data_IF_851440324286
#
_entry.id   IF_851440324286
#
_cell.length_a   1.000
_cell.length_b   1.000
_cell.length_c   1.000
_cell.angle_alpha   90.00
_cell.angle_beta   90.00
_cell.angle_gamma   90.00
#
_symmetry.space_group_name_H-M   'P 1'
#
loop_
_entity.id
_entity.type
_entity.pdbx_description
1 polymer ?
#
# COMPACT_ATOMS: atom_id res chain seq x y z
N UNK A 1 32.47 13.17 -28.58
CA UNK A 1 31.74 12.05 -29.31
C UNK A 1 31.35 10.88 -28.37
N UNK A 2 31.09 10.45 -27.58
CA UNK A 2 28.89 10.99 -27.32
C UNK A 2 28.40 10.85 -25.95
N UNK A 3 27.51 11.63 -25.25
CA UNK A 3 26.93 11.13 -24.38
C UNK A 3 26.02 10.54 -24.52
N UNK A 4 25.44 9.71 -24.47
CA UNK A 4 24.27 8.11 -24.61
C UNK A 4 23.45 8.77 -23.51
N UNK A 5 22.33 9.56 -23.98
CA UNK A 5 21.47 9.83 -23.33
C UNK A 5 20.51 8.83 -22.85
N UNK A 6 20.45 8.04 -21.83
CA UNK A 6 19.40 7.09 -21.77
C UNK A 6 18.40 7.86 -21.58
N UNK A 7 17.07 6.87 -22.47
CA UNK A 7 15.54 7.85 -22.11
C UNK A 7 15.13 7.61 -21.07
N UNK A 8 14.57 8.54 -20.54
CA UNK A 8 14.06 8.41 -19.23
C UNK A 8 12.62 8.03 -19.89
N UNK A 9 11.95 7.05 -19.82
CA UNK A 9 10.67 6.25 -20.49
C UNK A 9 9.97 6.52 -19.10
N UNK A 10 9.14 7.57 -18.81
CA UNK A 10 8.08 7.86 -17.91
C UNK A 10 7.26 6.77 -17.96
N UNK A 11 7.50 5.25 -17.40
CA UNK A 11 6.67 4.15 -16.49
C UNK A 11 5.43 4.82 -16.08
N UNK A 12 4.53 4.74 -16.68
CA UNK A 12 3.04 4.98 -16.01
C UNK A 12 3.21 4.18 -15.25
N UNK A 13 2.60 4.30 -14.17
CA UNK A 13 2.74 3.47 -12.83
C UNK A 13 1.51 2.03 -12.57
N UNK A 14 1.72 1.24 -12.05
CA UNK A 14 1.14 0.29 -11.90
C UNK A 14 -0.56 0.40 -12.17
N UNK A 15 -1.04 -0.19 -13.40
CA UNK A 15 -2.50 -0.26 -13.80
C UNK A 15 -2.94 -1.16 -13.11
N UNK A 16 -3.93 -1.02 -11.76
CA UNK A 16 -4.21 -1.94 -11.28
C UNK A 16 -5.57 -1.79 -11.39
N UNK A 17 -6.27 -3.27 -11.35
CA UNK A 17 -7.95 -3.40 -11.49
C UNK A 17 -8.71 -3.39 -10.37
N UNK A 18 -7.53 -3.34 -9.35
CA UNK A 18 -8.75 -3.56 -7.82
C UNK A 18 -9.67 -2.61 -7.40
N UNK A 19 -11.05 -2.58 -6.92
CA UNK A 19 -11.77 -1.30 -7.16
C UNK A 19 -11.51 -0.58 -5.13
N UNK A 20 -11.65 0.65 -5.22
CA UNK A 20 -11.61 1.32 -4.30
C UNK A 20 -12.08 0.42 -2.94
N UNK A 21 -11.21 0.71 -1.91
CA UNK A 21 -12.04 0.11 -0.40
C UNK A 21 -13.04 1.08 -0.01
N UNK A 22 -14.26 0.17 0.64
CA UNK A 22 -15.35 1.26 1.27
C UNK A 22 -14.92 1.28 2.42
N UNK A 23 -14.46 2.01 3.55
CA UNK A 23 -14.23 2.00 4.66
C UNK A 23 -15.41 2.34 5.71
N UNK A 24 -16.75 2.40 5.26
CA UNK A 24 -17.66 2.69 6.25
C UNK A 24 -18.83 1.60 5.89
N UNK A 25 -17.87 0.43 5.79
CA UNK A 25 -18.68 -0.97 5.59
C UNK A 25 -19.09 -1.54 7.21
N UNK A 26 -19.99 -2.67 7.30
CA UNK A 26 -20.41 -3.23 8.49
C UNK A 26 -18.94 -3.10 9.35
N UNK A 27 -18.88 -2.91 10.48
CA UNK A 27 -17.91 -2.96 11.88
C UNK A 27 -17.05 -4.15 12.09
N UNK A 28 -18.29 -4.86 11.75
CA UNK A 28 -18.01 -6.33 12.04
C UNK A 28 -17.59 -7.41 10.92
N UNK A 29 -17.26 -6.77 9.91
CA UNK A 29 -16.76 -7.62 9.17
C UNK A 29 -15.86 -6.59 7.94
N UNK A 30 -15.56 -5.10 8.25
CA UNK A 30 -14.63 -4.31 8.35
C UNK A 30 -12.81 -4.84 7.90
N UNK A 31 -12.59 -5.51 9.12
CA UNK A 31 -10.79 -6.04 9.19
C UNK A 31 -10.85 -7.13 8.25
N UNK A 32 -11.65 -7.98 8.04
CA UNK A 32 -12.10 -9.17 7.09
C UNK A 32 -12.04 -8.87 5.79
N UNK A 33 -12.35 -7.76 5.78
CA UNK A 33 -12.90 -6.91 4.21
C UNK A 33 -11.90 -6.48 3.44
N UNK A 34 -10.84 -5.77 4.48
CA UNK A 34 -9.37 -4.95 4.48
C UNK A 34 -8.84 -6.57 3.96
N UNK A 35 -8.74 -7.40 4.64
CA UNK A 35 -7.67 -7.98 4.53
C UNK A 35 -7.66 -8.59 2.92
N UNK A 36 -8.97 -9.04 2.84
CA UNK A 36 -9.55 -9.65 1.30
C UNK A 36 -9.46 -8.58 0.46
N UNK A 37 -9.40 -7.01 0.87
CA UNK A 37 -8.88 -6.15 -0.45
C UNK A 37 -7.45 -6.32 -0.88
N UNK A 38 -6.99 -6.37 0.16
CA UNK A 38 -5.31 -5.83 0.67
C UNK A 38 -4.65 -7.51 -0.16
N UNK A 39 -5.32 -8.30 0.34
CA UNK A 39 -4.67 -9.88 -0.81
C UNK A 39 -4.96 -9.73 -2.08
N UNK A 40 -6.25 -8.95 -2.43
CA UNK A 40 -6.14 -8.58 -3.83
C UNK A 40 -5.21 -7.77 -4.69
N UNK A 41 -5.60 -6.43 -4.11
CA UNK A 41 -4.27 -5.53 -4.18
C UNK A 41 -2.99 -6.00 -4.37
N UNK A 42 -2.21 -6.66 -3.26
CA UNK A 42 -0.83 -7.22 -3.22
C UNK A 42 -0.66 -8.18 -4.69
N UNK A 43 -1.48 -9.11 -4.79
CA UNK A 43 -1.41 -9.80 -6.04
C UNK A 43 -1.70 -9.07 -7.74
N UNK A 44 -2.45 -8.03 -7.48
CA UNK A 44 -2.52 -7.20 -8.80
C UNK A 44 -1.19 -6.46 -8.76
N UNK A 45 -0.83 -5.97 -7.80
CA UNK A 45 0.49 -4.83 -7.82
C UNK A 45 1.69 -5.90 -8.32
N UNK A 46 1.89 -7.20 -7.75
CA UNK A 46 2.58 -8.32 -8.65
C UNK A 46 2.69 -8.51 -10.07
N UNK A 47 1.70 -8.51 -10.03
CA UNK A 47 1.24 -9.15 -11.90
C UNK A 47 1.67 -7.87 -12.15
N UNK A 48 1.11 -6.47 -11.97
CA UNK A 48 1.99 -5.58 -12.39
C UNK A 48 3.42 -5.02 -12.29
N UNK A 49 4.14 -6.07 -11.98
CA UNK A 49 5.45 -5.91 -11.70
C UNK A 49 6.01 -4.98 -11.17
N UNK A 50 4.93 -4.61 -9.96
CA UNK A 50 5.48 -3.49 -8.82
C UNK A 50 5.50 -3.96 -7.35
N UNK A 51 7.09 -4.29 -7.62
CA UNK A 51 7.33 -5.34 -6.06
C UNK A 51 8.02 -4.26 -4.74
N UNK A 52 7.27 -4.38 -3.67
CA UNK A 52 7.11 -3.77 -2.51
C UNK A 52 8.96 -3.53 -1.74
N UNK A 53 9.03 -4.89 -2.16
CA UNK A 53 10.81 -4.59 -1.67
C UNK A 53 11.95 -4.10 -2.36
N UNK A 54 11.38 -3.75 -3.79
CA UNK A 54 12.47 -3.09 -4.93
C UNK A 54 11.89 -1.51 -4.72
N UNK A 55 10.84 -1.14 -5.24
CA UNK A 55 10.06 -0.02 -4.91
C UNK A 55 8.79 0.05 -3.88
N UNK A 56 9.05 0.44 -2.61
CA UNK A 56 8.52 0.55 -1.66
C UNK A 56 7.59 2.20 -1.55
N UNK A 57 8.33 2.92 -2.65
CA UNK A 57 7.94 4.40 -2.51
C UNK A 57 6.42 3.84 -3.42
N UNK A 58 6.86 3.72 -4.78
CA UNK A 58 5.71 2.90 -5.71
C UNK A 58 4.68 2.52 -4.79
N UNK A 59 5.16 1.28 -4.50
CA UNK A 59 3.84 0.63 -3.87
C UNK A 59 3.18 1.47 -2.66
N UNK A 60 3.81 2.31 -1.98
CA UNK A 60 2.84 2.98 -1.19
C UNK A 60 1.96 3.70 -1.41
N UNK A 61 2.55 4.66 -2.73
CA UNK A 61 1.66 5.44 -3.61
C UNK A 61 0.92 4.42 -4.26
N UNK A 62 1.12 3.31 -4.94
CA UNK A 62 -0.53 2.76 -5.34
C UNK A 62 -1.28 2.33 -3.92
N UNK A 63 -1.06 1.64 -3.00
CA UNK A 63 -1.47 1.49 -2.20
C UNK A 63 -2.48 3.12 -1.74
N UNK A 64 -2.39 4.09 -1.63
CA UNK A 64 -3.22 5.24 -1.33
C UNK A 64 -4.25 5.02 -2.74
N UNK A 65 -3.55 5.32 -3.19
CA UNK A 65 -4.34 6.06 -5.03
C UNK A 65 -5.32 4.38 -4.94
N UNK A 66 -5.41 3.41 -4.79
CA UNK A 66 -5.66 2.39 -5.15
C UNK A 66 -6.88 1.82 -4.23
N UNK A 67 -6.55 1.89 -2.87
CA UNK A 67 -7.25 2.20 -2.01
C UNK A 67 -8.81 2.71 -1.60
N UNK A 68 -8.35 4.43 -2.46
CA UNK A 68 -9.38 5.54 -2.46
C UNK A 68 -9.21 6.37 -1.60
N UNK A 69 -9.61 7.83 -2.02
CA UNK A 69 -9.18 9.00 -1.30
C UNK A 69 -9.81 8.97 0.64
N UNK A 70 -10.81 8.04 1.12
CA UNK A 70 -10.93 8.22 1.98
C UNK A 70 -10.13 7.84 3.00
N UNK A 71 -9.40 6.18 2.18
CA UNK A 71 -8.33 5.65 2.77
C UNK A 71 -7.25 6.57 3.13
N UNK A 72 -6.76 7.10 2.06
CA UNK A 72 -5.55 7.98 2.21
C UNK A 72 -6.00 8.90 2.78
N UNK A 73 -7.25 9.82 3.39
CA UNK A 73 -7.33 10.87 4.55
C UNK A 73 -7.07 9.94 5.64
N UNK A 74 -7.92 9.00 5.83
CA UNK A 74 -7.57 8.06 6.91
C UNK A 74 -5.79 7.87 7.42
N UNK A 75 -5.28 7.39 6.26
CA UNK A 75 -3.55 7.17 6.29
C UNK A 75 -3.07 8.56 7.10
N UNK A 76 -3.47 9.44 6.59
CA UNK A 76 -2.72 11.13 6.60
C UNK A 76 -2.65 11.40 7.96
N UNK A 77 -4.46 10.89 8.65
CA UNK A 77 -4.99 11.46 10.22
C UNK A 77 -3.95 10.02 10.88
N UNK A 78 -3.40 9.15 10.36
CA UNK A 78 -3.87 8.12 11.76
C UNK A 78 -1.83 8.17 12.36
N UNK A 79 -1.55 7.87 13.35
CA UNK A 79 -0.15 8.07 14.23
C UNK A 79 0.65 6.89 12.82
N UNK A 80 1.84 7.54 13.16
CA UNK A 80 2.83 6.10 12.12
C UNK A 80 3.23 5.10 12.86
N UNK A 81 2.86 3.98 12.97
CA UNK A 81 3.08 2.38 13.35
C UNK A 81 4.63 2.75 14.09
N UNK A 82 4.51 1.78 15.42
CA UNK A 82 5.69 1.36 15.67
C UNK A 82 6.14 0.46 14.68
N UNK A 83 7.49 0.34 14.60
CA UNK A 83 8.22 -0.95 14.11
C UNK A 83 8.05 -2.46 15.25
N UNK A 84 7.24 -3.48 14.17
CA UNK A 84 7.13 -4.48 15.34
C UNK A 84 8.42 -5.72 15.50
N UNK A 85 8.75 -5.92 16.92
CA UNK A 85 9.45 -6.14 17.63
C UNK A 85 9.97 -7.79 16.60
N UNK A 86 11.11 -7.60 16.03
CA UNK A 86 12.21 -8.74 15.12
C UNK A 86 11.96 -8.47 13.75
N UNK A 87 11.47 -7.19 13.26
CA UNK A 87 11.43 -6.53 11.96
C UNK A 87 12.76 -5.74 11.73
N UNK A 88 13.59 -6.31 10.77
CA UNK A 88 15.04 -5.57 10.51
C UNK A 88 14.37 -4.64 9.79
N UNK A 89 15.44 -3.20 10.34
CA UNK A 89 15.51 -2.22 9.55
C UNK A 89 15.21 -2.05 8.13
N UNK A 90 15.49 -2.50 7.35
CA UNK A 90 16.21 -2.73 5.71
C UNK A 90 14.39 -3.08 5.26
N UNK A 91 13.51 -4.22 6.39
CA UNK A 91 11.63 -4.15 6.06
C UNK A 91 11.53 -3.21 6.32
N UNK A 92 11.06 -2.50 7.33
CA UNK A 92 10.75 -1.71 7.79
C UNK A 92 10.08 -0.78 6.95
N UNK A 93 9.83 -0.64 5.30
CA UNK A 93 9.95 0.33 4.12
C UNK A 93 8.95 1.01 4.80
N UNK A 94 8.50 2.37 3.84
CA UNK A 94 7.36 3.24 3.71
C UNK A 94 6.13 2.39 3.70
N UNK A 95 6.03 1.32 2.50
CA UNK A 95 5.24 0.61 2.12
C UNK A 95 4.52 -0.41 3.73
N UNK A 96 5.54 -0.79 4.17
CA UNK A 96 5.43 -1.57 4.99
C UNK A 96 4.71 -0.84 6.61
N UNK A 97 5.21 0.59 6.54
CA UNK A 97 4.69 1.38 7.97
C UNK A 97 3.32 1.94 7.22
N UNK A 98 3.13 1.84 5.89
CA UNK A 98 1.63 2.45 5.33
C UNK A 98 0.90 1.06 5.96
N UNK A 99 1.15 -0.04 5.19
CA UNK A 99 0.66 -0.98 5.19
C UNK A 99 -0.04 -1.62 6.65
N UNK A 100 1.10 -1.49 7.59
CA UNK A 100 0.55 -1.93 9.21
C UNK A 100 -0.41 -0.46 9.60
N UNK A 101 0.09 0.12 9.82
CA UNK A 101 -0.88 2.03 9.89
C UNK A 101 -2.12 1.46 9.82
N UNK A 102 -2.71 1.53 8.62
CA UNK A 102 -3.55 0.86 8.14
C UNK A 102 -4.38 -0.78 8.54
N UNK A 103 -3.67 -1.53 8.65
CA UNK A 103 -4.00 -2.79 9.45
C UNK A 103 -4.34 -2.56 10.74
N UNK A 104 -3.40 -1.84 11.50
CA UNK A 104 -3.65 -1.43 13.23
C UNK A 104 -5.12 -0.93 12.82
N UNK A 105 -5.61 0.00 12.02
CA UNK A 105 -6.88 1.04 11.95
C UNK A 105 -8.03 -0.17 11.72
N UNK A 106 -7.86 -1.06 10.58
CA UNK A 106 -9.29 -1.69 10.07
C UNK A 106 -9.34 -2.92 10.90
N UNK A 107 -8.35 -3.48 11.54
CA UNK A 107 -8.69 -4.56 12.48
C UNK A 107 -9.20 -4.22 13.54
N UNK A 108 -9.85 -5.24 14.26
CA UNK A 108 -10.80 -5.00 15.47
C UNK A 108 -9.90 -5.24 16.27
N UNK A 109 -9.97 -4.09 17.21
CA UNK A 109 -9.63 -3.64 18.74
C UNK A 109 -10.08 -4.52 19.45
N UNK A 110 -9.43 -5.92 19.92
CA UNK A 110 -9.91 -6.67 21.00
C UNK A 110 -10.30 -5.81 22.29
#
# INVERSE_FOLDING_TARGET
MATSSAAVTATNGPKLKVLPFDPHGDRLDLGKRWEKWFERFERDLKYNGCDPSKTPGIAKMALLIYAGTEVEDLHDTLPEPGRPEGTEEENWTAYEQSKTKLKIHFLPKQ
#
